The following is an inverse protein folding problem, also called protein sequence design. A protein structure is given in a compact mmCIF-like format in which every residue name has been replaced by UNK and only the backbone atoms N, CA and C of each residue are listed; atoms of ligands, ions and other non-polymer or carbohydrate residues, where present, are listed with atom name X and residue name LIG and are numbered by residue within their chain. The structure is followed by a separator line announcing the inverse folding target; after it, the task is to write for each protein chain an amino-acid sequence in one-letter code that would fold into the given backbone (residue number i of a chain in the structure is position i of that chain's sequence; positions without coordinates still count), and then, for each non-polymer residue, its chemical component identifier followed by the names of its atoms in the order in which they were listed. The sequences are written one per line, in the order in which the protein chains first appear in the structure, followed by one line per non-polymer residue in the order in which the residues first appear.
data_IF_530815585602
#
_entry.id   IF_530815585602
#
_cell.length_a   1.000
_cell.length_b   1.000
_cell.length_c   1.000
_cell.angle_alpha   90.00
_cell.angle_beta   90.00
_cell.angle_gamma   90.00
#
_symmetry.space_group_name_H-M   'P 1'
#
loop_
_entity.id
_entity.type
_entity.pdbx_description
1 polymer ?
#
# COMPACT_ATOMS: atom_id res chain seq x y z
N UNK A 1 -16.54 -0.28 19.19
CA UNK A 1 -15.47 -0.98 18.84
C UNK A 1 -14.83 0.11 17.62
N UNK A 2 -13.48 0.73 17.89
CA UNK A 2 -12.68 1.64 17.12
C UNK A 2 -12.46 0.68 16.01
N UNK A 3 -13.37 1.77 14.63
CA UNK A 3 -13.22 1.45 13.48
C UNK A 3 -11.36 2.05 12.75
N UNK A 4 -10.50 1.51 13.72
CA UNK A 4 -9.33 2.02 13.09
C UNK A 4 -8.60 1.21 11.64
N UNK A 5 -9.50 1.38 10.78
CA UNK A 5 -9.21 0.30 9.77
C UNK A 5 -10.32 0.79 8.51
N UNK A 6 -10.97 1.92 8.83
CA UNK A 6 -11.68 2.68 8.03
C UNK A 6 -11.09 3.83 7.04
N UNK A 7 -9.48 4.19 7.44
CA UNK A 7 -9.39 5.06 6.46
C UNK A 7 -7.55 5.10 6.14
N UNK A 8 -7.60 3.88 5.33
CA UNK A 8 -6.25 3.30 4.61
C UNK A 8 -6.29 4.97 2.97
N UNK A 9 -7.05 6.20 3.00
CA UNK A 9 -7.33 6.87 2.61
C UNK A 9 -5.73 7.46 1.57
N UNK A 10 -5.93 8.08 0.39
CA UNK A 10 -4.53 8.68 -0.25
C UNK A 10 -3.41 8.72 0.93
N UNK A 11 -3.93 9.62 2.15
CA UNK A 11 -3.35 10.01 2.84
C UNK A 11 -2.31 8.63 3.74
N UNK A 12 -2.84 7.75 3.83
CA UNK A 12 -2.27 6.83 4.78
C UNK A 12 -1.41 5.47 3.60
N UNK A 13 -1.83 5.70 2.26
CA UNK A 13 -1.12 5.58 1.42
C UNK A 13 0.27 6.30 1.03
N UNK A 14 -0.11 7.52 1.07
CA UNK A 14 1.29 8.36 0.90
C UNK A 14 1.98 8.05 2.06
N UNK A 15 1.93 8.37 3.35
CA UNK A 15 2.70 7.93 4.53
C UNK A 15 3.37 6.78 4.17
N UNK A 16 2.69 5.95 4.21
CA UNK A 16 3.10 4.51 3.83
C UNK A 16 4.49 4.75 2.19
N UNK A 17 4.05 5.48 1.55
CA UNK A 17 4.93 5.35 0.40
C UNK A 17 5.86 6.40 0.72
N UNK A 18 6.03 7.53 1.33
CA UNK A 18 7.70 8.03 1.65
C UNK A 18 8.21 7.18 2.68
N UNK A 19 7.22 6.21 3.48
CA UNK A 19 8.76 5.49 4.00
C UNK A 19 9.67 4.58 3.39
N UNK A 20 9.20 4.27 2.22
CA UNK A 20 9.56 3.67 1.10
C UNK A 20 10.45 4.03 -0.10
N UNK A 21 9.86 5.30 -0.07
CA UNK A 21 10.71 6.16 -1.18
C UNK A 21 11.46 7.47 -0.41
N UNK A 22 12.80 6.57 -0.16
CA UNK A 22 13.68 7.27 0.63
C UNK A 22 14.19 8.44 0.06
N UNK A 23 14.39 8.29 -1.57
CA UNK A 23 14.84 9.28 -2.38
C UNK A 23 14.21 10.51 -3.05
N UNK A 24 13.32 10.28 -2.69
CA UNK A 24 11.97 10.91 -3.43
C UNK A 24 11.89 11.16 -4.63
N UNK A 25 12.22 10.22 -5.47
CA UNK A 25 12.33 10.17 -6.62
C UNK A 25 10.98 9.78 -7.76
N UNK A 26 9.95 9.69 -6.74
CA UNK A 26 8.67 9.47 -7.04
C UNK A 26 8.39 7.94 -7.60
N UNK A 27 9.10 7.34 -7.35
CA UNK A 27 9.03 6.04 -7.31
C UNK A 27 9.90 4.86 -6.86
N UNK A 28 9.22 3.41 -6.11
CA UNK A 28 10.01 2.56 -5.47
C UNK A 28 10.58 1.35 -6.12
N UNK A 29 11.94 1.02 -5.97
CA UNK A 29 12.66 0.36 -6.56
C UNK A 29 11.71 -1.33 -6.68
N UNK A 30 11.84 -2.13 -7.75
CA UNK A 30 11.38 -3.48 -7.81
C UNK A 30 11.55 -4.60 -6.65
N UNK A 31 12.69 -4.39 -5.79
CA UNK A 31 13.31 -4.94 -4.95
C UNK A 31 12.51 -4.32 -3.44
N UNK A 32 12.47 -3.50 -3.33
CA UNK A 32 11.50 -2.44 -2.16
C UNK A 32 10.16 -2.60 -2.39
N UNK A 33 9.46 -2.88 -3.54
CA UNK A 33 7.92 -3.06 -3.68
C UNK A 33 7.16 -4.47 -3.21
N UNK A 34 8.28 -5.54 -2.95
CA UNK A 34 7.49 -6.18 -2.19
C UNK A 34 7.43 -6.56 -0.99
N UNK A 35 8.45 -5.47 -0.14
CA UNK A 35 8.20 -5.43 1.04
C UNK A 35 7.32 -3.72 1.34
N UNK A 36 6.99 -3.18 0.76
CA UNK A 36 5.80 -2.23 1.06
C UNK A 36 4.68 -3.08 0.58
N UNK A 37 4.42 -4.34 -0.44
CA UNK A 37 3.45 -4.75 -0.47
C UNK A 37 2.86 -5.71 0.85
N UNK A 38 3.76 -6.16 1.40
CA UNK A 38 3.95 -7.10 2.16
C UNK A 38 3.72 -5.81 3.86
N UNK A 39 4.04 -4.75 3.86
CA UNK A 39 3.77 -4.05 4.67
C UNK A 39 2.36 -3.88 4.94
N UNK A 40 1.68 -3.27 3.38
CA UNK A 40 0.28 -2.83 2.81
C UNK A 40 -1.01 -3.48 3.12
N UNK A 41 -0.49 -5.16 2.95
CA UNK A 41 -1.22 -5.82 3.29
C UNK A 41 -1.66 -6.91 4.72
N UNK A 42 -0.27 -6.55 5.28
CA UNK A 42 -0.30 -6.33 7.05
C UNK A 42 -1.40 -5.39 7.63
N UNK A 43 -1.33 -4.58 7.14
CA UNK A 43 -2.38 -3.02 7.53
C UNK A 43 -3.84 -3.30 7.20
N UNK A 44 -3.82 -3.70 6.04
CA UNK A 44 -5.22 -4.06 5.26
C UNK A 44 -5.75 -5.23 5.71
N UNK A 45 -5.16 -6.20 6.40
CA UNK A 45 -5.71 -7.44 6.63
C UNK A 45 -5.94 -8.74 5.70
N UNK A 46 -6.63 -9.76 6.07
CA UNK A 46 -6.21 -10.39 5.12
C UNK A 46 -7.96 -10.46 4.11
N UNK A 47 -9.19 -9.73 4.64
CA UNK A 47 -9.71 -9.51 4.11
C UNK A 47 -9.88 -8.28 3.26
N UNK A 48 -9.46 -7.52 3.03
CA UNK A 48 -9.20 -6.60 2.36
C UNK A 48 -8.52 -6.85 1.25
N UNK A 49 -7.11 -7.21 1.63
CA UNK A 49 -6.24 -7.57 0.66
C UNK A 49 -6.47 -8.53 -0.35
N UNK A 50 -7.50 -9.83 -0.12
CA UNK A 50 -7.89 -10.23 -1.40
C UNK A 50 -8.75 -9.90 -2.62
N UNK A 51 -9.40 -8.90 -2.11
CA UNK A 51 -10.36 -8.13 -3.05
C UNK A 51 -9.97 -6.77 -3.87
N UNK A 52 -8.96 -6.12 -2.87
CA UNK A 52 -8.27 -4.66 -3.43
C UNK A 52 -6.85 -5.04 -3.99
N UNK A 53 -6.26 -6.11 -3.69
CA UNK A 53 -4.97 -6.46 -4.32
C UNK A 53 -4.83 -6.24 -5.84
N UNK A 54 -5.82 -7.35 -6.16
CA UNK A 54 -5.80 -7.59 -8.30
C UNK A 54 -6.31 -6.27 -8.68
N UNK A 55 -7.02 -5.70 -7.82
CA UNK A 55 -8.00 -4.54 -8.35
C UNK A 55 -7.34 -3.20 -8.67
N UNK A 56 -5.82 -3.40 -7.35
CA UNK A 56 -5.22 -2.16 -7.52
C UNK A 56 -4.32 -1.92 -7.81
N UNK A 57 -3.55 -3.23 -8.31
CA UNK A 57 -2.58 -3.68 -9.15
C UNK A 57 -2.79 -3.44 -10.53
N UNK A 58 -3.85 -3.54 -10.99
CA UNK A 58 -4.44 -2.99 -12.43
C UNK A 58 -4.49 -1.64 -12.61
N UNK A 59 -4.99 -1.12 -11.60
CA UNK A 59 -4.89 0.43 -12.03
C UNK A 59 -3.96 0.97 -12.06
N UNK A 60 -2.78 0.52 -11.23
CA UNK A 60 -1.12 1.00 -10.80
C UNK A 60 -0.64 0.57 -12.22
N UNK A 61 -0.43 -0.58 -12.95
CA UNK A 61 0.10 -0.75 -14.02
C UNK A 61 -0.41 -0.73 -15.30
N UNK A 62 -1.43 -0.51 -15.32
CA UNK A 62 -2.84 -0.33 -16.57
C UNK A 62 -2.91 1.29 -17.19
#
# INVERSE_FOLDING_TARGET
MDCAFEHLDAVGFLEIWQHFDADDNGYIEGKELDHFFRHMMTKLGPEVSTYLFPSLIFYLFY
#
